data_IF_167198359801
#
_entry.id   IF_167198359801
#
_cell.length_a   1.000
_cell.length_b   1.000
_cell.length_c   1.000
_cell.angle_alpha   90.00
_cell.angle_beta   90.00
_cell.angle_gamma   90.00
#
_symmetry.space_group_name_H-M   'P 1'
#
loop_
_entity.id
_entity.type
_entity.pdbx_description
1 polymer ?
#
# COMPACT_ATOMS: atom_id res chain seq x y z
N UNK A 1 -20.53 -25.42 2.92
CA UNK A 1 -20.33 -23.66 3.11
C UNK A 1 -18.86 -24.02 1.42
N UNK A 2 -18.75 -22.79 1.73
CA UNK A 2 -17.76 -22.75 0.46
C UNK A 2 -16.64 -22.34 1.46
N UNK A 3 -15.57 -22.89 1.07
CA UNK A 3 -14.39 -22.67 1.58
C UNK A 3 -13.79 -21.48 1.15
N UNK A 4 -13.79 -20.15 1.90
CA UNK A 4 -13.15 -19.22 1.73
C UNK A 4 -11.57 -19.09 2.41
N UNK A 5 -11.08 -19.03 1.10
CA UNK A 5 -9.30 -18.96 1.48
C UNK A 5 -8.94 -17.16 1.34
N UNK A 6 -8.04 -16.94 2.77
CA UNK A 6 -8.02 -15.41 2.63
C UNK A 6 -6.14 -15.86 2.48
N UNK A 7 -5.50 -15.42 1.73
CA UNK A 7 -4.15 -15.05 1.58
C UNK A 7 -3.39 -13.47 1.78
N UNK A 8 -2.33 -13.77 2.49
CA UNK A 8 -1.92 -12.61 3.02
C UNK A 8 -0.31 -12.24 2.50
N UNK A 9 -0.15 -11.61 1.83
CA UNK A 9 1.81 -11.54 1.45
C UNK A 9 2.35 -10.52 2.37
N UNK A 10 3.69 -10.33 2.53
CA UNK A 10 4.52 -9.49 3.37
C UNK A 10 4.89 -8.46 2.29
N UNK A 11 6.10 -7.32 3.08
CA UNK A 11 6.59 -6.55 2.05
C UNK A 11 7.75 -6.97 0.83
N UNK A 12 8.31 -8.57 1.42
CA UNK A 12 9.18 -8.85 0.34
C UNK A 12 8.27 -9.49 -0.99
N UNK A 13 6.95 -10.06 -0.60
CA UNK A 13 6.08 -10.65 -1.21
C UNK A 13 5.46 -9.97 -2.61
N UNK A 14 5.61 -8.40 -2.25
CA UNK A 14 5.19 -7.51 -2.69
C UNK A 14 6.29 -6.00 -3.07
N UNK A 15 7.53 -6.42 -3.49
CA UNK A 15 8.30 -5.47 -2.84
C UNK A 15 8.99 -5.24 -4.71
N UNK A 16 8.59 -5.60 -5.43
CA UNK A 16 8.64 -5.15 -7.00
C UNK A 16 7.57 -6.15 -7.56
N UNK A 17 7.74 -5.61 -9.42
CA UNK A 17 6.40 -6.32 -10.35
C UNK A 17 6.76 -7.69 -10.30
N UNK A 18 8.25 -8.29 -10.11
CA UNK A 18 8.52 -9.60 -10.23
C UNK A 18 7.73 -10.44 -8.99
N UNK A 19 7.89 -9.78 -8.02
CA UNK A 19 7.48 -10.52 -6.75
C UNK A 19 6.26 -10.48 -6.50
N UNK A 20 5.27 -9.03 -6.98
CA UNK A 20 4.20 -9.57 -6.96
C UNK A 20 3.22 -10.40 -7.86
N UNK A 21 4.09 -10.46 -9.23
CA UNK A 21 3.14 -12.14 -9.87
C UNK A 21 3.74 -13.23 -9.45
N UNK A 22 4.86 -13.37 -9.02
CA UNK A 22 4.88 -14.81 -7.76
C UNK A 22 4.03 -15.07 -6.64
N UNK A 23 3.40 -13.60 -5.92
CA UNK A 23 2.91 -13.77 -5.07
C UNK A 23 1.27 -14.06 -5.96
N UNK A 24 1.14 -13.63 -6.88
CA UNK A 24 -0.42 -14.05 -7.67
C UNK A 24 -0.24 -15.52 -7.96
N UNK A 25 0.83 -16.23 -8.99
CA UNK A 25 1.44 -17.23 -8.96
C UNK A 25 0.84 -18.04 -7.69
N UNK A 26 1.21 -17.67 -6.60
CA UNK A 26 1.04 -18.90 -5.40
C UNK A 26 -0.58 -18.91 -4.70
N UNK A 27 -1.16 -17.08 -4.86
CA UNK A 27 -2.34 -17.07 -5.08
C UNK A 27 -3.77 -17.82 -5.18
N UNK A 28 -3.29 -18.34 -6.62
CA UNK A 28 -3.74 -19.18 -7.73
C UNK A 28 -3.38 -20.77 -7.84
N UNK A 29 -2.73 -21.05 -6.68
CA UNK A 29 -2.33 -22.69 -6.45
C UNK A 29 -3.50 -22.88 -5.74
N UNK A 30 -4.08 -22.22 -4.76
CA UNK A 30 -5.92 -22.40 -4.48
C UNK A 30 -6.93 -21.81 -4.91
N UNK A 31 -7.66 -22.21 -5.68
CA UNK A 31 -9.00 -21.94 -6.39
C UNK A 31 -10.25 -21.28 -5.21
N UNK A 32 -9.71 -21.78 -4.19
CA UNK A 32 -10.98 -21.31 -3.37
C UNK A 32 -10.42 -19.31 -2.60
N UNK A 33 -9.29 -19.26 -2.65
CA UNK A 33 -8.66 -17.78 -2.74
C UNK A 33 -9.39 -16.76 -3.58
N UNK A 34 -10.25 -15.88 -2.35
CA UNK A 34 -10.97 -15.44 -3.03
C UNK A 34 -10.92 -13.52 -1.84
N UNK A 35 -10.12 -13.64 -1.19
CA UNK A 35 -9.39 -12.58 -0.34
C UNK A 35 -7.89 -12.31 -0.41
N UNK A 36 -7.81 -11.29 -0.83
CA UNK A 36 -5.80 -11.07 -0.84
C UNK A 36 -5.60 -9.85 0.47
N UNK A 37 -4.50 -9.86 0.89
CA UNK A 37 -4.32 -8.81 1.75
C UNK A 37 -2.92 -8.99 1.83
N UNK A 38 -2.32 -7.64 1.62
CA UNK A 38 -0.86 -7.11 1.27
C UNK A 38 -0.26 -6.27 2.35
N UNK A 39 0.77 -6.48 2.54
CA UNK A 39 1.37 -5.14 3.63
C UNK A 39 2.27 -4.31 2.35
N UNK A 40 2.80 -2.96 2.31
CA UNK A 40 3.16 -2.32 1.70
C UNK A 40 4.33 -2.95 0.65
N UNK A 41 5.19 -2.16 -0.59
CA UNK A 41 5.87 -2.71 -0.64
C UNK A 41 7.65 -2.90 -0.06
N UNK A 42 8.12 -3.75 0.34
CA UNK A 42 9.43 -3.62 0.95
C UNK A 42 10.25 -2.10 0.86
N UNK A 43 9.92 -1.54 2.39
CA UNK A 43 11.11 -0.66 2.59
C UNK A 43 10.03 0.58 2.32
N UNK A 44 9.05 0.65 1.92
CA UNK A 44 8.27 1.28 2.38
C UNK A 44 7.63 2.59 3.25
N UNK A 45 7.01 1.42 3.87
CA UNK A 45 6.95 1.70 5.24
C UNK A 45 7.47 2.47 6.40
N UNK A 46 8.91 1.88 6.16
CA UNK A 46 10.21 2.53 7.01
C UNK A 46 10.10 3.97 6.32
N UNK A 47 10.43 4.38 4.96
CA UNK A 47 10.15 5.35 4.39
C UNK A 47 8.99 6.59 4.98
N UNK A 48 8.18 6.02 5.12
CA UNK A 48 6.90 6.55 5.44
C UNK A 48 6.98 7.33 7.03
N UNK A 49 7.25 6.14 8.04
CA UNK A 49 7.55 6.20 9.15
C UNK A 49 8.70 7.50 9.54
N UNK A 50 9.97 7.22 8.78
CA UNK A 50 10.65 8.46 8.52
C UNK A 50 9.95 9.80 8.38
N UNK A 51 9.63 10.34 7.20
CA UNK A 51 8.49 10.82 7.02
C UNK A 51 7.51 12.18 7.67
N UNK A 52 7.26 10.75 8.14
CA UNK A 52 6.09 11.24 10.05
C UNK A 52 7.05 11.51 10.92
N UNK A 53 8.03 11.51 11.19
CA UNK A 53 8.82 12.07 12.54
C UNK A 53 9.28 13.22 11.79
N UNK A 54 9.05 13.96 11.26
CA UNK A 54 9.17 15.60 10.15
C UNK A 54 10.58 15.65 9.84
N UNK A 55 11.21 15.06 8.71
CA UNK A 55 12.43 15.28 7.78
C UNK A 55 12.84 17.25 7.89
N UNK A 56 13.95 17.35 7.75
CA UNK A 56 14.69 18.92 6.60
C UNK A 56 14.30 18.46 5.59
N UNK A 57 13.68 19.40 4.50
CA UNK A 57 13.23 19.91 3.27
C UNK A 57 14.34 18.59 2.30
N UNK A 58 15.64 18.42 2.59
CA UNK A 58 16.57 17.82 1.70
C UNK A 58 16.21 16.36 1.91
N UNK A 59 16.18 15.96 3.10
CA UNK A 59 16.04 14.01 3.67
C UNK A 59 15.17 14.32 2.93
N UNK A 60 13.28 15.03 3.58
CA UNK A 60 12.23 14.63 2.85
C UNK A 60 11.87 14.52 1.58
N UNK A 61 12.68 15.35 0.84
CA UNK A 61 13.06 14.90 -0.64
C UNK A 61 13.40 13.86 -0.89
N UNK A 62 14.38 13.30 -0.16
CA UNK A 62 15.45 11.93 -1.39
C UNK A 62 14.45 11.06 -0.60
N UNK A 63 13.70 10.65 0.64
CA UNK A 63 12.16 9.76 1.15
C UNK A 63 11.33 9.87 -0.04
N UNK A 64 10.87 11.11 0.02
CA UNK A 64 9.80 10.63 -1.33
C UNK A 64 10.21 10.34 -2.76
N UNK A 65 11.32 10.96 -3.41
CA UNK A 65 11.76 10.56 -3.99
C UNK A 65 12.12 8.65 -4.55
N UNK A 66 12.84 8.46 -3.32
CA UNK A 66 13.24 6.77 -3.55
C UNK A 66 11.78 6.36 -2.85
N UNK A 67 10.84 6.84 -2.81
CA UNK A 67 9.53 6.22 -2.70
C UNK A 67 8.54 5.47 -4.11
N UNK A 68 9.03 7.22 -4.49
CA UNK A 68 8.05 7.35 -5.84
C UNK A 68 8.82 6.44 -6.47
N UNK A 69 10.63 6.28 -6.56
CA UNK A 69 11.03 5.41 -7.53
C UNK A 69 10.66 3.68 -7.16
N UNK A 70 10.34 3.32 -6.09
CA UNK A 70 9.38 1.85 -5.98
C UNK A 70 8.03 1.71 -6.68
N UNK A 71 7.44 3.05 -6.19
CA UNK A 71 6.08 3.07 -6.84
C UNK A 71 6.34 2.74 -8.52
N UNK A 72 6.74 3.33 -9.37
CA UNK A 72 7.28 3.92 -10.57
C UNK A 72 7.94 2.28 -10.88
N UNK A 73 9.00 1.71 -10.18
CA UNK A 73 9.71 0.39 -10.92
C UNK A 73 8.53 -1.09 -11.34
N UNK A 74 7.46 -0.46 -10.61
CA UNK A 74 5.98 -1.69 -10.85
C UNK A 74 5.11 -1.07 -11.63
N UNK A 75 4.74 0.29 -11.56
CA UNK A 75 3.97 0.88 -12.71
C UNK A 75 3.99 0.42 -14.06
N UNK A 76 5.90 1.29 -14.14
CA UNK A 76 6.19 1.15 -15.49
C UNK A 76 6.68 -0.27 -16.49
N UNK A 77 6.24 -1.27 -15.46
CA UNK A 77 6.08 -2.73 -15.95
C UNK A 77 4.81 -2.96 -15.97
N UNK A 78 3.69 -2.33 -15.83
CA UNK A 78 2.85 -3.01 -16.54
C UNK A 78 2.22 -2.67 -17.56
N UNK A 79 1.45 -3.15 -18.64
CA UNK A 79 1.06 -3.21 -20.23
C UNK A 79 0.17 -2.21 -20.08
N UNK A 80 -1.01 -1.57 -19.05
CA UNK A 80 -0.92 -0.50 -19.33
C UNK A 80 -1.14 0.18 -18.28
N UNK A 81 0.37 1.15 -18.06
CA UNK A 81 0.37 2.09 -16.53
C UNK A 81 -0.40 3.05 -16.46
N UNK A 82 -1.06 3.91 -17.55
CA UNK A 82 -1.85 4.97 -17.53
C UNK A 82 -3.16 4.75 -16.66
N UNK A 83 -3.72 3.49 -16.99
CA UNK A 83 -4.98 3.39 -16.00
C UNK A 83 -4.74 3.43 -14.40
N UNK A 84 -3.68 3.51 -14.19
CA UNK A 84 -3.55 3.69 -12.62
C UNK A 84 -2.24 4.71 -12.00
N UNK A 85 -1.67 5.33 -13.34
CA UNK A 85 -0.67 6.31 -12.92
C UNK A 85 -1.16 7.67 -12.05
N UNK A 86 -2.24 8.31 -12.41
CA UNK A 86 -2.83 9.22 -11.62
C UNK A 86 -2.85 9.07 -10.27
N UNK A 87 -3.73 7.74 -10.13
CA UNK A 87 -3.68 7.33 -8.36
C UNK A 87 -2.64 7.24 -8.11
N UNK A 88 -1.47 6.85 -8.58
CA UNK A 88 -0.95 6.73 -7.51
C UNK A 88 -0.04 8.10 -7.45
N UNK A 89 -0.09 9.17 -8.63
CA UNK A 89 0.78 10.01 -8.32
C UNK A 89 -0.20 10.53 -7.69
N UNK A 90 -1.54 10.94 -7.68
CA UNK A 90 -2.33 11.75 -6.02
C UNK A 90 -2.11 11.16 -5.20
N UNK A 91 -1.87 9.85 -4.30
CA UNK A 91 -1.27 9.17 -3.41
C UNK A 91 0.29 10.04 -3.14
N UNK A 92 0.51 10.03 -3.64
CA UNK A 92 2.27 10.54 -3.53
C UNK A 92 2.55 12.34 -3.34
N UNK A 93 1.60 12.64 -4.11
CA UNK A 93 1.18 14.18 -3.95
C UNK A 93 0.93 14.49 -2.62
N UNK A 94 -0.53 13.98 -2.19
CA UNK A 94 -0.93 13.45 -0.79
C UNK A 94 0.29 13.27 0.13
N UNK A 95 1.10 12.00 0.29
CA UNK A 95 2.30 11.77 1.24
C UNK A 95 2.90 13.47 1.39
N UNK A 96 3.24 13.67 0.27
CA UNK A 96 4.15 15.07 -0.17
C UNK A 96 3.84 16.16 1.07
N UNK A 97 2.56 16.41 0.90
CA UNK A 97 1.92 17.56 1.62
C UNK A 97 1.61 17.03 3.10
N UNK A 98 1.23 15.55 3.83
CA UNK A 98 1.54 15.51 5.09
C UNK A 98 2.61 15.15 5.02
N UNK A 99 3.92 15.13 4.56
CA UNK A 99 5.22 15.08 5.08
C UNK A 99 5.80 16.40 5.82
N UNK A 100 5.36 17.14 4.35
CA UNK A 100 5.15 18.85 4.60
C UNK A 100 4.58 19.34 6.09
N UNK A 101 3.29 18.75 6.47
CA UNK A 101 2.71 19.19 7.71
C UNK A 101 3.60 18.27 9.19
N UNK A 102 4.02 17.24 8.70
CA UNK A 102 5.11 16.28 9.79
C UNK A 102 6.28 17.11 10.46
N UNK A 103 6.75 17.56 9.03
CA UNK A 103 8.06 18.57 9.64
C UNK A 103 7.30 19.59 10.65
N UNK A 104 6.37 19.99 10.51
CA UNK A 104 5.61 21.31 11.27
C UNK A 104 4.77 21.19 12.30
N UNK A 105 4.26 19.48 12.96
CA UNK A 105 3.85 19.11 13.74
C UNK A 105 3.18 17.83 13.56
N UNK A 106 4.37 16.82 14.25
CA UNK A 106 3.84 15.84 13.96
C UNK A 106 2.76 15.12 15.57
N UNK A 107 2.28 13.46 14.87
CA UNK A 107 0.80 13.07 15.72
C UNK A 107 1.13 11.76 15.93
N UNK A 108 0.79 10.75 16.51
CA UNK A 108 0.62 9.56 15.87
C UNK A 108 -0.65 9.57 15.11
N UNK A 109 -1.71 9.85 15.24
CA UNK A 109 -2.96 9.93 14.32
C UNK A 109 -2.17 10.55 12.77
N UNK A 110 -1.15 11.60 12.69
CA UNK A 110 -0.72 12.08 10.96
C UNK A 110 0.23 10.88 11.03
N UNK A 111 0.78 10.25 11.63
CA UNK A 111 1.63 9.05 11.22
C UNK A 111 0.69 7.82 10.76
N UNK A 112 -0.40 7.26 11.33
CA UNK A 112 -1.18 6.16 10.73
C UNK A 112 -1.26 6.67 9.76
N UNK A 113 -2.17 8.12 9.34
CA UNK A 113 -2.36 8.55 7.92
C UNK A 113 -1.60 8.22 6.78
N UNK A 114 -0.21 8.85 7.13
CA UNK A 114 0.79 8.75 6.11
C UNK A 114 1.42 7.30 5.88
N UNK A 115 1.70 6.34 6.79
CA UNK A 115 1.92 5.45 6.79
C UNK A 115 0.88 4.19 6.03
N UNK A 116 -0.37 4.78 6.28
CA UNK A 116 -1.39 3.50 5.31
C UNK A 116 -1.06 3.96 4.27
N UNK A 117 -0.84 4.97 3.20
CA UNK A 117 -0.58 4.98 2.40
C UNK A 117 0.12 3.90 1.25
N UNK A 118 1.25 3.21 2.04
CA UNK A 118 1.90 2.43 1.58
C UNK A 118 1.32 0.82 1.12
N UNK A 119 0.36 0.26 2.19
CA UNK A 119 -0.80 -0.59 1.57
C UNK A 119 -1.49 -0.26 0.79
N UNK A 120 -2.20 0.95 0.73
CA UNK A 120 -3.26 1.97 -0.16
C UNK A 120 -2.51 1.64 -1.78
N UNK A 121 -1.35 2.06 -1.72
CA UNK A 121 -0.43 1.55 -3.19
C UNK A 121 -0.14 0.42 -3.89
N UNK A 122 0.46 -0.67 -2.74
CA UNK A 122 1.00 -1.86 -2.94
C UNK A 122 -0.38 -2.60 -3.44
N UNK A 123 -1.72 -2.37 -3.16
CA UNK A 123 -3.17 -3.08 -3.12
C UNK A 123 -3.90 -2.62 -4.46
N UNK A 124 -3.38 -1.30 -4.71
CA UNK A 124 -4.12 -0.55 -6.65
C UNK A 124 -3.11 -1.09 -7.29
N UNK A 125 -1.76 -1.66 -7.10
CA UNK A 125 -1.08 -2.04 -8.36
C UNK A 125 -0.96 -3.41 -8.46
N UNK A 126 -1.56 -3.97 -7.01
CA UNK A 126 -1.48 -5.91 -7.08
C UNK A 126 -3.08 -5.72 -8.19
N UNK A 127 -3.46 -5.14 -8.04
CA UNK A 127 -4.99 -5.20 -8.67
C UNK A 127 -4.82 -5.38 -10.08
N UNK A 128 -4.30 -3.95 -10.14
CA UNK A 128 -3.57 -3.99 -11.89
C UNK A 128 -3.09 -5.18 -12.54
N UNK A 129 -2.14 -5.42 -12.01
CA UNK A 129 -1.05 -7.21 -12.31
C UNK A 129 -2.59 -8.57 -12.63
N UNK A 130 -3.14 -8.41 -11.39
CA UNK A 130 -4.13 -9.43 -12.13
C UNK A 130 -5.24 -9.19 -12.81
N UNK A 131 -5.58 -8.16 -12.76
CA UNK A 131 -6.20 -7.49 -14.48
C UNK A 131 -5.34 -7.87 -15.59
N UNK A 132 -3.93 -7.18 -15.24
CA UNK A 132 -3.40 -7.86 -16.83
C UNK A 132 -3.06 -9.45 -17.06
N UNK A 133 -3.06 -10.05 -15.81
CA UNK A 133 -3.41 -12.06 -16.60
C UNK A 133 -4.64 -12.58 -17.04
N UNK A 134 -6.02 -11.49 -17.08
CA UNK A 134 -7.04 -11.43 -17.39
C UNK A 134 -7.78 -12.12 -15.89
N UNK A 135 -7.25 -11.66 -14.95
CA UNK A 135 -8.24 -12.07 -13.12
C UNK A 135 -9.11 -10.71 -13.12
N UNK A 136 -10.47 -11.91 -12.59
CA UNK A 136 -11.26 -10.84 -12.51
C UNK A 136 -10.86 -10.42 -10.67
N UNK A 137 -10.57 -8.71 -10.46
CA UNK A 137 -10.23 -8.69 -9.28
C UNK A 137 -10.61 -7.05 -8.98
N UNK A 138 -11.02 -6.60 -8.13
CA UNK A 138 -11.60 -5.63 -7.65
C UNK A 138 -10.78 -5.30 -6.17
N UNK A 139 -10.68 -3.96 -6.06
CA UNK A 139 -9.38 -3.23 -4.70
C UNK A 139 -10.60 -2.84 -3.90
N UNK A 140 -10.59 -3.28 -2.86
CA UNK A 140 -11.34 -2.57 -1.64
C UNK A 140 -10.65 -1.96 -0.24
N UNK A 141 -11.21 -1.00 -0.27
CA UNK A 141 -10.10 -0.36 0.89
C UNK A 141 -11.27 -1.04 2.68
N UNK A 142 -9.91 -1.77 3.05
CA UNK A 142 -10.49 -2.08 4.21
C UNK A 142 -10.93 -1.24 5.43
N UNK A 143 -10.87 0.44 5.43
CA UNK A 143 -11.05 1.03 6.61
C UNK A 143 -12.56 1.58 6.25
N UNK A 144 -13.53 0.88 5.57
CA UNK A 144 -14.71 0.82 5.35
C UNK A 144 -15.09 -0.40 6.08
N UNK A 145 -14.36 -1.16 6.45
CA UNK A 145 -14.88 -2.33 7.52
C UNK A 145 -14.07 -2.78 8.58
N UNK A 146 -12.97 -2.26 8.91
CA UNK A 146 -12.29 -2.19 10.21
C UNK A 146 -12.07 -1.32 10.72
N UNK A 147 -13.14 -0.95 11.70
CA UNK A 147 -13.43 -0.10 12.71
C UNK A 147 -12.22 -0.34 13.78
N UNK A 148 -11.77 0.52 14.40
CA UNK A 148 -11.09 0.26 15.38
C UNK A 148 -10.82 1.70 16.46
N UNK A 149 -10.60 1.76 17.68
CA UNK A 149 -10.32 2.91 18.56
C UNK A 149 -9.52 4.01 17.90
N UNK A 150 -9.74 5.15 18.69
CA UNK A 150 -8.57 6.28 18.58
C UNK A 150 -7.11 5.62 18.84
N UNK A 151 -6.81 5.06 19.21
CA UNK A 151 -5.67 4.60 19.94
C UNK A 151 -4.46 4.22 18.73
N UNK A 152 -4.53 5.47 17.99
CA UNK A 152 -3.55 5.58 16.97
C UNK A 152 -1.86 4.86 17.12
N UNK A 153 -1.92 4.79 16.29
CA UNK A 153 -0.31 3.60 16.09
C UNK A 153 -0.59 2.16 17.01
N UNK A 154 -1.54 1.87 17.80
CA UNK A 154 -1.91 0.67 18.16
C UNK A 154 -3.36 -0.03 18.24
N UNK A 155 -4.40 0.90 17.17
CA UNK A 155 -5.36 0.80 17.27
C UNK A 155 -5.46 -0.57 17.46
N UNK A 156 -7.14 -0.59 18.30
CA UNK A 156 -7.58 -1.92 18.80
C UNK A 156 -8.83 -2.38 17.88
N UNK A 157 -9.49 -3.60 17.23
CA UNK A 157 -10.17 -3.66 16.56
C UNK A 157 -11.58 -4.31 16.93
N UNK A 158 -12.47 -3.15 16.75
CA UNK A 158 -13.79 -3.60 17.00
C UNK A 158 -14.55 -4.77 15.92
N UNK A 159 -14.93 -5.86 17.12
CA UNK A 159 -14.90 -7.18 16.10
C UNK A 159 -16.64 -7.47 16.37
N UNK A 160 -17.68 -6.22 16.60
CA UNK A 160 -18.89 -6.00 16.54
C UNK A 160 -19.44 -4.97 15.78
N UNK A 161 -18.43 -4.28 15.10
CA UNK A 161 -18.71 -2.85 14.24
C UNK A 161 -19.65 -3.13 12.71
#
# INVERSE_FOLDING_TARGET
MTDLVVAKFGGTSVADFDAMNRSVDVALLDANTRVVVLSASAGVTNLLVALAEGLEPGERFAKLDAMRQIQFNILERLRYPNVIRDEIERLLENITTLAEAASLASSTALTDELVSHGELMSTLLFVEILRERGIAAQWFDVRKIMRTNDRFGRAEPDIAA
#
